data_IF_028138577400
#
_entry.id   IF_028138577400
#
_cell.length_a   1.000
_cell.length_b   1.000
_cell.length_c   1.000
_cell.angle_alpha   90.00
_cell.angle_beta   90.00
_cell.angle_gamma   90.00
#
_symmetry.space_group_name_H-M   'P 1'
#
loop_
_entity.id
_entity.type
_entity.pdbx_description
1 polymer ?
#
# COMPACT_ATOMS: atom_id res chain seq x y z
N UNK A 1 18.48 -4.88 8.98
CA UNK A 1 17.54 -4.28 7.89
C UNK A 1 18.67 -4.90 6.60
N UNK A 2 17.83 -6.09 5.77
CA UNK A 2 18.58 -6.19 4.60
C UNK A 2 18.13 -5.61 3.25
N UNK A 3 16.95 -5.12 3.16
CA UNK A 3 16.29 -4.72 1.96
C UNK A 3 15.61 -3.16 2.69
N UNK A 4 15.68 -2.07 2.11
CA UNK A 4 14.61 -1.31 1.75
C UNK A 4 13.61 -1.36 0.49
N UNK A 5 12.12 -1.45 0.81
CA UNK A 5 11.45 -1.31 -0.06
C UNK A 5 10.38 -0.20 -0.73
N UNK A 6 10.25 0.45 0.16
CA UNK A 6 9.61 1.98 -0.13
C UNK A 6 10.22 2.68 0.75
N UNK A 7 10.10 4.05 -0.08
CA UNK A 7 10.44 5.34 0.23
C UNK A 7 9.04 6.30 0.31
N UNK A 8 8.85 7.07 1.51
CA UNK A 8 8.34 8.16 1.37
C UNK A 8 8.50 9.61 1.84
N UNK A 9 8.30 10.49 1.62
CA UNK A 9 8.32 11.73 1.94
C UNK A 9 7.63 12.33 3.10
N UNK A 10 7.70 12.61 4.05
CA UNK A 10 6.69 13.07 5.35
C UNK A 10 7.06 14.10 6.10
N UNK A 11 6.51 15.44 6.18
CA UNK A 11 6.84 16.46 7.31
C UNK A 11 8.38 16.76 6.83
N UNK A 12 8.60 16.94 5.50
CA UNK A 12 9.98 17.56 4.74
C UNK A 12 11.25 16.58 5.00
N UNK A 13 10.80 15.30 5.59
CA UNK A 13 11.91 13.87 5.95
C UNK A 13 11.65 12.94 4.88
N UNK A 14 12.60 12.08 4.99
CA UNK A 14 12.82 10.80 4.36
C UNK A 14 12.71 9.45 4.71
N UNK A 15 11.74 9.08 4.33
CA UNK A 15 11.48 7.63 5.60
C UNK A 15 11.49 6.58 4.40
N UNK A 16 11.94 5.37 4.96
CA UNK A 16 11.99 3.63 4.87
C UNK A 16 11.30 3.01 5.18
N UNK A 17 10.36 2.04 4.16
CA UNK A 17 10.13 0.89 5.10
C UNK A 17 10.83 -0.32 4.70
N UNK A 18 11.26 -1.42 5.48
CA UNK A 18 12.30 -2.31 5.09
C UNK A 18 11.76 -3.66 5.69
N UNK A 19 12.38 -4.82 5.20
CA UNK A 19 12.40 -5.93 5.75
C UNK A 19 14.14 -6.64 5.45
N UNK A 20 13.97 -7.50 6.46
CA UNK A 20 12.86 -8.28 7.14
C UNK A 20 12.34 -7.96 8.43
N UNK A 21 12.69 -7.26 8.96
CA UNK A 21 11.63 -6.88 9.87
C UNK A 21 10.98 -5.66 9.79
N UNK A 22 10.17 -5.11 8.94
CA UNK A 22 9.28 -4.25 9.02
C UNK A 22 9.53 -3.32 9.86
N UNK A 23 10.90 -2.81 10.01
CA UNK A 23 10.80 -1.18 10.71
C UNK A 23 10.45 0.47 9.76
N UNK A 24 10.28 0.82 10.10
CA UNK A 24 10.50 2.50 10.01
C UNK A 24 11.96 3.10 9.91
N UNK A 25 12.45 3.48 9.25
CA UNK A 25 13.55 3.90 9.25
C UNK A 25 13.34 5.99 8.44
N UNK A 26 14.14 6.53 9.36
CA UNK A 26 14.54 8.17 8.93
C UNK A 26 15.98 8.35 7.99
N UNK A 27 15.74 9.00 7.45
CA UNK A 27 17.43 9.20 7.01
C UNK A 27 17.81 10.56 7.55
N UNK A 28 18.82 10.64 8.25
CA UNK A 28 19.64 11.65 9.15
C UNK A 28 20.21 12.85 8.38
N UNK A 29 19.61 12.57 6.68
CA UNK A 29 20.58 13.84 5.91
C UNK A 29 21.77 13.54 5.05
N UNK A 30 22.37 12.41 5.96
CA UNK A 30 23.87 12.46 5.70
C UNK A 30 24.53 11.44 5.42
N UNK A 31 24.65 10.41 6.76
CA UNK A 31 25.03 8.61 6.30
C UNK A 31 24.44 7.83 6.90
N UNK A 32 23.61 8.08 7.27
CA UNK A 32 23.21 6.96 8.05
C UNK A 32 21.05 7.21 8.31
N UNK A 33 20.89 5.60 8.35
CA UNK A 33 19.09 5.68 8.34
C UNK A 33 18.89 5.36 10.31
N UNK A 34 18.06 6.41 11.00
CA UNK A 34 17.57 5.96 12.07
C UNK A 34 16.63 5.40 12.28
N UNK A 35 16.20 4.03 13.46
CA UNK A 35 14.86 3.76 13.37
C UNK A 35 14.07 4.51 14.14
N UNK A 36 12.66 4.83 13.60
CA UNK A 36 12.00 5.38 14.32
C UNK A 36 10.61 4.66 14.47
N UNK A 37 10.01 3.46 14.11
CA UNK A 37 9.42 2.44 14.71
C UNK A 37 9.37 1.00 14.12
N UNK A 38 9.92 -0.06 15.60
CA UNK A 38 10.30 -1.09 15.33
C UNK A 38 9.25 -2.17 14.56
N UNK A 39 9.48 -2.90 14.07
CA UNK A 39 8.68 -4.48 13.91
C UNK A 39 7.38 -3.84 14.41
N UNK A 40 6.15 -4.39 13.73
CA UNK A 40 4.79 -4.20 14.22
C UNK A 40 4.27 -6.38 13.88
N UNK A 41 4.21 -6.77 15.28
CA UNK A 41 4.09 -7.86 15.63
C UNK A 41 4.47 -8.91 14.78
N UNK A 42 4.31 -9.50 14.12
CA UNK A 42 5.22 -10.64 13.13
C UNK A 42 5.04 -10.27 11.70
N UNK A 43 4.88 -9.12 10.97
CA UNK A 43 4.70 -8.53 10.10
C UNK A 43 6.31 -8.62 9.28
N UNK A 44 6.76 -8.85 8.23
CA UNK A 44 8.21 -9.12 7.84
C UNK A 44 8.20 -8.14 6.80
N UNK A 45 7.63 -7.65 6.47
CA UNK A 45 7.86 -6.50 5.77
C UNK A 45 7.25 -4.88 5.21
N UNK A 46 7.21 -4.17 4.93
CA UNK A 46 6.57 -2.37 4.91
C UNK A 46 7.20 -2.52 3.54
N UNK A 47 6.06 -2.65 2.33
CA UNK A 47 5.97 -2.84 0.88
C UNK A 47 5.47 -1.50 0.76
N UNK A 48 4.95 -0.79 1.20
CA UNK A 48 4.69 0.67 0.76
C UNK A 48 4.26 1.41 1.62
N UNK A 49 4.62 3.07 1.71
CA UNK A 49 4.22 4.21 2.15
C UNK A 49 3.78 5.27 2.20
N UNK A 50 2.70 5.77 2.59
CA UNK A 50 2.11 7.10 1.76
C UNK A 50 1.44 7.83 3.07
N UNK A 51 1.86 9.38 2.81
CA UNK A 51 1.36 10.20 3.52
C UNK A 51 -0.38 10.36 3.38
N UNK A 52 -0.92 10.83 4.50
CA UNK A 52 -2.56 10.83 4.35
C UNK A 52 -3.38 11.46 5.50
N UNK A 53 -3.86 12.83 5.16
CA UNK A 53 -4.36 13.36 6.59
C UNK A 53 -3.33 13.78 7.63
N UNK A 54 -2.26 13.99 6.85
CA UNK A 54 -0.77 14.47 7.80
C UNK A 54 -0.49 13.71 8.56
N UNK A 55 -0.52 11.81 8.61
CA UNK A 55 0.33 11.55 8.97
C UNK A 55 0.50 10.35 8.13
N UNK A 56 1.83 9.17 8.96
CA UNK A 56 2.37 8.31 7.69
C UNK A 56 1.43 7.03 7.90
N UNK A 57 1.13 6.65 6.69
CA UNK A 57 0.59 5.13 6.99
C UNK A 57 1.39 4.24 6.36
N UNK A 58 1.44 3.13 6.58
CA UNK A 58 2.43 1.54 5.88
C UNK A 58 1.47 0.40 5.68
N UNK A 59 2.08 0.21 4.69
CA UNK A 59 0.89 -1.42 3.67
C UNK A 59 2.26 -2.17 4.07
N UNK A 60 1.84 -3.52 4.80
CA UNK A 60 2.81 -4.34 5.64
C UNK A 60 2.37 -5.81 4.42
N UNK A 61 3.31 -6.73 4.65
CA UNK A 61 2.73 -7.97 4.13
C UNK A 61 3.99 -9.33 4.72
N UNK A 62 3.02 -10.89 4.35
CA UNK A 62 3.90 -11.57 4.51
C UNK A 62 3.41 -12.49 6.19
N UNK A 63 2.54 -11.42 6.71
CA UNK A 63 2.34 -12.11 8.35
C UNK A 63 0.62 -11.76 8.24
N UNK A 64 -0.30 -10.68 7.69
CA UNK A 64 -1.41 -10.67 7.90
C UNK A 64 -1.98 -9.03 7.23
N UNK A 65 -0.89 -8.56 6.85
CA UNK A 65 -1.33 -7.42 5.51
C UNK A 65 -1.84 -6.58 5.96
N UNK A 66 -1.49 -5.29 6.90
CA UNK A 66 -1.92 -4.68 7.72
C UNK A 66 -1.92 -3.34 7.37
N UNK A 67 -2.71 -2.43 7.14
CA UNK A 67 -3.00 -0.88 7.71
C UNK A 67 -2.26 -0.28 8.65
N UNK A 68 -0.47 0.13 8.52
CA UNK A 68 -0.38 0.55 9.74
C UNK A 68 -0.52 2.51 10.13
N UNK A 69 -0.40 2.99 10.61
CA UNK A 69 -0.17 4.58 11.57
C UNK A 69 1.32 4.49 11.84
N UNK A 70 1.86 5.44 11.76
CA UNK A 70 2.71 5.86 12.76
C UNK A 70 2.45 6.74 13.83
N UNK A 71 2.91 6.81 15.31
CA UNK A 71 2.30 7.35 16.11
C UNK A 71 2.93 9.09 15.97
N UNK A 72 3.99 8.73 15.23
CA UNK A 72 4.61 9.96 15.45
C UNK A 72 6.30 10.48 16.33
N UNK A 73 6.39 9.48 16.68
CA UNK A 73 7.18 8.82 18.04
C UNK A 73 7.79 7.54 17.30
N UNK A 74 7.80 6.56 17.47
CA UNK A 74 8.35 5.20 17.93
C UNK A 74 7.75 3.85 17.98
N UNK A 75 5.97 3.96 17.46
CA UNK A 75 5.41 2.71 16.91
C UNK A 75 4.31 2.83 15.76
N UNK A 76 3.91 1.98 15.90
CA UNK A 76 3.03 1.66 14.90
C UNK A 76 1.77 1.45 15.48
N UNK A 77 0.82 1.69 15.27
CA UNK A 77 -0.96 1.47 15.32
C UNK A 77 -1.32 0.93 14.24
N UNK A 78 -2.13 -0.40 14.16
CA UNK A 78 -3.01 -0.73 13.56
C UNK A 78 -4.41 -0.30 13.13
N UNK A 79 -4.72 0.29 11.83
CA UNK A 79 -5.53 1.15 11.56
C UNK A 79 -6.71 -0.21 10.74
N UNK A 80 -5.80 -0.77 10.42
CA UNK A 80 -6.83 -2.06 9.75
C UNK A 80 -6.07 -3.62 9.60
N UNK A 81 -6.77 -4.86 9.90
CA UNK A 81 -6.32 -5.84 9.77
C UNK A 81 -6.86 -6.41 7.79
N UNK A 82 -5.53 -7.15 7.54
CA UNK A 82 -5.90 -7.57 5.99
C UNK A 82 -7.08 -8.12 5.78
N UNK A 83 -7.72 -7.43 4.73
CA UNK A 83 -8.76 -7.51 3.86
C UNK A 83 -9.09 -9.34 3.62
N UNK A 84 -9.81 -9.89 4.32
CA UNK A 84 -10.12 -11.50 3.84
C UNK A 84 -8.82 -12.32 3.72
N UNK A 85 -8.43 -12.76 2.54
CA UNK A 85 -7.90 -13.90 2.62
C UNK A 85 -6.52 -13.08 1.52
N UNK A 86 -6.27 -11.73 2.39
CA UNK A 86 -4.94 -10.89 1.26
C UNK A 86 -4.16 -11.13 2.61
N UNK A 87 -2.73 -10.85 2.09
CA UNK A 87 -1.09 -11.12 2.85
C UNK A 87 -0.50 -10.00 2.92
N UNK A 88 -1.20 -8.99 2.01
CA UNK A 88 0.15 -8.33 0.96
C UNK A 88 -1.04 -6.73 1.58
N UNK A 89 -0.54 -5.57 1.69
CA UNK A 89 -0.62 -4.32 0.91
C UNK A 89 0.07 -4.09 0.21
N UNK A 90 0.48 -3.95 -0.93
CA UNK A 90 1.66 -3.83 -1.89
C UNK A 90 1.59 -2.32 -2.09
N UNK A 91 0.14 -1.69 -2.15
CA UNK A 91 0.30 0.06 -2.68
C UNK A 91 -0.64 0.30 -2.19
N UNK A 92 -0.23 1.57 -1.89
CA UNK A 92 -1.20 3.06 -1.23
C UNK A 92 -1.29 3.97 -1.48
N UNK A 93 -2.22 4.57 -2.05
CA UNK A 93 -2.86 5.35 -3.11
C UNK A 93 -3.97 7.05 -2.62
N UNK A 94 -3.46 8.10 -2.15
CA UNK A 94 -4.49 8.88 -2.29
C UNK A 94 -5.35 9.17 -3.11
N UNK A 95 -6.60 9.26 -3.25
CA UNK A 95 -7.40 9.22 -4.26
C UNK A 95 -8.72 9.79 -4.14
N UNK A 96 -9.24 11.02 -4.67
CA UNK A 96 -10.70 11.73 -4.12
C UNK A 96 -10.79 11.83 -2.68
N UNK A 97 -9.63 12.06 -2.02
CA UNK A 97 -9.77 12.52 -0.55
C UNK A 97 -9.97 11.28 0.51
N UNK A 98 -9.61 10.18 -0.28
CA UNK A 98 -9.40 8.82 0.21
C UNK A 98 -8.16 7.94 0.30
N UNK A 99 -8.12 7.29 1.09
CA UNK A 99 -6.87 6.23 1.06
C UNK A 99 -7.24 4.76 0.56
N UNK A 100 -7.25 4.74 -0.63
CA UNK A 100 -6.45 3.07 -1.45
C UNK A 100 -5.74 2.50 -1.03
N UNK A 101 -5.83 0.80 -1.48
CA UNK A 101 -4.50 0.02 -1.17
C UNK A 101 -4.71 -1.59 -2.19
N UNK A 102 -3.69 -1.41 -2.83
CA UNK A 102 -3.69 -2.83 -3.78
C UNK A 102 -3.05 -4.21 -2.83
N UNK A 103 -3.53 -5.30 -3.12
CA UNK A 103 -3.54 -6.35 -2.13
C UNK A 103 -2.64 -7.07 -3.19
N UNK A 104 -2.69 -8.87 -2.55
CA UNK A 104 -2.69 -10.44 -2.80
C UNK A 104 -2.84 -10.87 -2.03
N UNK A 105 -2.97 -12.13 -1.84
CA UNK A 105 -2.83 -12.88 -3.29
C UNK A 105 -3.69 -12.93 -4.58
N UNK A 106 -4.94 -12.09 -3.78
CA UNK A 106 -5.91 -12.26 -5.08
C UNK A 106 -5.87 -10.52 -5.80
N UNK A 107 -5.25 -9.84 -5.42
CA UNK A 107 -4.90 -8.63 -6.29
C UNK A 107 -6.71 -7.42 -6.40
N UNK A 108 -6.72 -7.22 -5.00
CA UNK A 108 -8.05 -6.53 -4.96
C UNK A 108 -7.96 -5.32 -4.83
N UNK A 109 -8.33 -4.05 -4.99
CA UNK A 109 -8.30 -3.14 -4.69
C UNK A 109 -9.36 -2.88 -3.80
N UNK A 110 -8.91 -2.03 -2.41
CA UNK A 110 -9.52 -1.77 -1.58
C UNK A 110 -9.72 -0.38 -0.60
N UNK A 111 -10.75 0.08 -0.28
CA UNK A 111 -10.40 1.75 0.54
C UNK A 111 -10.79 1.54 2.04
N UNK A 112 -9.88 2.40 2.26
CA UNK A 112 -10.22 2.15 3.99
C UNK A 112 -11.27 3.24 4.07
N UNK A 113 -11.91 2.46 5.54
CA UNK A 113 -12.79 3.02 5.77
C UNK A 113 -13.21 4.34 7.23
N UNK A 114 -11.86 4.92 7.07
CA UNK A 114 -12.04 5.83 7.85
C UNK A 114 -11.39 5.54 9.31
N UNK A 115 -11.75 4.06 9.65
CA UNK A 115 -11.84 3.77 11.29
C UNK A 115 -10.85 2.31 11.36
N UNK A 116 -11.61 1.20 11.34
CA UNK A 116 -10.80 -0.38 11.57
C UNK A 116 -10.92 -1.27 9.97
N UNK A 117 -11.44 -1.23 9.09
CA UNK A 117 -11.62 -2.23 7.86
C UNK A 117 -11.12 -1.29 6.55
N UNK A 118 -11.17 -2.39 5.88
CA UNK A 118 -10.74 -2.31 4.23
C UNK A 118 -11.94 -2.55 3.89
N UNK A 119 -13.04 -1.98 2.38
CA UNK A 119 -13.84 -2.16 2.02
C UNK A 119 -13.68 -2.73 0.83
N UNK A 120 -13.78 -3.57 -0.21
CA UNK A 120 -13.86 -3.76 -1.74
C UNK A 120 -14.09 -3.27 -2.52
N UNK A 121 -13.56 -2.37 -3.14
CA UNK A 121 -14.06 -1.78 -4.33
C UNK A 121 -13.66 -2.53 -5.95
N UNK A 122 -13.34 -3.46 -5.80
CA UNK A 122 -12.83 -4.18 -7.17
C UNK A 122 -12.34 -5.40 -6.63
N UNK A 123 -12.90 -6.72 -6.69
CA UNK A 123 -12.18 -7.95 -6.61
C UNK A 123 -11.13 -7.96 -8.25
N UNK A 124 -10.29 -9.14 -7.75
CA UNK A 124 -9.52 -9.95 -8.75
C UNK A 124 -9.82 -10.03 -10.02
N UNK A 125 -8.92 -9.06 -10.87
CA UNK A 125 -9.34 -9.74 -12.06
C UNK A 125 -8.45 -10.70 -12.80
N UNK A 126 -9.39 -11.52 -13.31
CA UNK A 126 -9.15 -12.80 -14.31
C UNK A 126 -8.29 -13.59 -13.52
N UNK A 127 -7.27 -13.84 -13.74
CA UNK A 127 -5.98 -14.81 -13.16
C UNK A 127 -4.54 -14.14 -12.57
N UNK A 128 -4.65 -12.97 -12.28
CA UNK A 128 -3.80 -11.81 -11.55
C UNK A 128 -4.00 -12.24 -10.10
N UNK A 129 -2.90 -12.47 -9.65
CA UNK A 129 -2.93 -12.92 -7.85
C UNK A 129 -1.72 -12.05 -7.33
N UNK A 130 -1.51 -10.20 -7.78
CA UNK A 130 -1.50 -9.19 -7.04
C UNK A 130 -1.68 -7.73 -7.76
N UNK A 131 -1.99 -6.80 -7.20
CA UNK A 131 -1.91 -5.36 -8.22
C UNK A 131 -0.54 -4.96 -7.26
N UNK A 132 0.35 -5.05 -7.86
CA UNK A 132 1.84 -4.93 -7.25
C UNK A 132 1.86 -3.46 -6.81
N UNK A 133 1.29 -2.27 -7.38
CA UNK A 133 1.49 -0.87 -7.61
C UNK A 133 0.52 -0.01 -7.98
N UNK A 134 0.32 0.79 -7.53
CA UNK A 134 -1.12 2.13 -7.71
C UNK A 134 0.00 3.21 -7.73
N UNK A 135 -1.11 4.00 -8.82
CA UNK A 135 -0.92 5.32 -9.24
C UNK A 135 -2.33 6.64 -9.20
N UNK A 136 -2.14 7.74 -9.35
CA UNK A 136 -3.56 8.60 -9.78
C UNK A 136 -2.63 8.99 -11.01
N UNK A 137 -3.41 9.15 -12.07
CA UNK A 137 -2.99 9.46 -13.12
C UNK A 137 -4.44 9.91 -14.06
N UNK A 138 -4.40 11.43 -14.76
CA UNK A 138 -5.28 11.60 -15.54
C UNK A 138 -6.73 11.76 -14.43
N UNK A 139 -6.65 11.59 -13.35
CA UNK A 139 -8.11 11.90 -12.43
C UNK A 139 -8.61 10.25 -11.92
N UNK A 140 -8.06 9.62 -12.67
CA UNK A 140 -8.10 8.13 -12.59
C UNK A 140 -6.54 7.73 -11.73
N UNK A 141 -7.26 5.94 -10.97
CA UNK A 141 -6.65 5.56 -9.86
C UNK A 141 -6.13 4.17 -11.03
N UNK A 142 -4.68 4.05 -11.34
CA UNK A 142 -4.36 2.75 -12.22
C UNK A 142 -3.73 1.58 -11.25
N UNK A 143 -3.81 0.74 -11.91
CA UNK A 143 -3.26 -0.62 -11.00
C UNK A 143 -1.96 -1.38 -11.95
N UNK A 144 -0.73 -1.61 -11.37
CA UNK A 144 -0.05 -3.00 -12.04
C UNK A 144 0.06 -3.80 -11.86
N UNK A 145 -0.47 -4.57 -12.67
CA UNK A 145 -0.99 -6.53 -11.85
C UNK A 145 0.84 -7.44 -12.37
N UNK A 146 0.50 -8.73 -12.01
CA UNK A 146 1.09 -9.83 -11.80
C UNK A 146 -0.08 -10.66 -11.22
N UNK A 147 0.59 -12.17 -12.50
CA UNK A 147 1.60 -12.39 -13.25
C UNK A 147 1.28 -11.82 -15.04
N UNK A 148 0.56 -11.35 -15.13
CA UNK A 148 0.61 -10.96 -16.68
C UNK A 148 0.66 -9.99 -17.01
N UNK A 149 0.98 -8.55 -16.20
CA UNK A 149 1.33 -7.20 -16.31
C UNK A 149 0.23 -6.49 -17.11
N UNK A 150 -1.17 -6.84 -16.60
CA UNK A 150 -2.07 -5.65 -16.96
C UNK A 150 -2.21 -4.35 -16.10
N UNK A 151 -2.59 -3.32 -16.75
CA UNK A 151 -2.69 -2.39 -16.66
C UNK A 151 -4.19 -2.48 -16.17
N UNK A 152 -4.57 -2.16 -15.04
CA UNK A 152 -6.20 -2.01 -14.57
C UNK A 152 -6.23 0.07 -14.39
N UNK A 153 -7.89 0.36 -14.39
CA UNK A 153 -8.14 1.50 -14.70
C UNK A 153 -9.50 1.65 -13.58
N UNK A 154 -9.38 2.47 -12.65
CA UNK A 154 -10.95 2.80 -11.54
C UNK A 154 -11.14 4.34 -11.46
N UNK A 155 -11.84 4.60 -12.05
CA UNK A 155 -12.55 6.21 -11.93
C UNK A 155 -13.59 5.97 -10.71
N UNK A 156 -13.96 7.34 -10.13
CA UNK A 156 -14.45 7.98 -9.13
C UNK A 156 -16.33 8.13 -9.50
N UNK A 157 -16.58 7.92 -10.47
CA UNK A 157 -18.05 8.14 -11.14
C UNK A 157 -18.58 6.75 -11.31
N UNK A 158 -19.38 6.09 -10.07
CA UNK A 158 -20.33 5.21 -10.19
C UNK A 158 -20.42 3.78 -9.80
N UNK A 159 -20.85 3.58 -8.49
CA UNK A 159 -20.57 1.59 -8.12
C UNK A 159 -21.41 1.24 -8.87
N UNK A 160 -20.44 0.57 -10.09
CA UNK A 160 -20.97 -0.19 -11.06
C UNK A 160 -19.73 -0.58 -11.44
N UNK A 161 -19.15 -1.78 -11.72
CA UNK A 161 -17.95 -2.97 -12.05
C UNK A 161 -17.82 -2.33 -13.14
N UNK A 162 -16.94 -1.64 -13.00
CA UNK A 162 -16.33 -0.28 -14.42
C UNK A 162 -15.04 -1.67 -15.20
N UNK A 163 -15.29 -2.00 -16.39
CA UNK A 163 -14.59 -2.51 -17.27
C UNK A 163 -13.12 -1.71 -17.04
N UNK A 164 -12.00 -2.53 -16.85
CA UNK A 164 -10.85 -2.41 -16.61
C UNK A 164 -10.66 -2.07 -18.51
N UNK A 165 -10.02 -1.31 -18.86
CA UNK A 165 -9.51 -0.79 -20.11
C UNK A 165 -8.02 -1.74 -20.46
N UNK A 166 -8.18 -2.73 -21.00
CA UNK A 166 -7.41 -3.13 -20.62
C UNK A 166 -5.97 -2.56 -22.28
N UNK A 167 -5.45 -2.08 -21.41
CA UNK A 167 -3.75 -2.37 -22.42
C UNK A 167 -2.79 -3.62 -22.44
N UNK A 168 -3.19 -4.49 -22.63
CA UNK A 168 -2.19 -5.90 -23.11
C UNK A 168 -1.11 -5.04 -23.88
N UNK A 169 0.11 -5.14 -22.67
CA UNK A 169 1.55 -5.14 -23.34
C UNK A 169 1.75 -6.08 -24.76
N UNK A 170 1.25 -6.28 -25.38
CA UNK A 170 2.10 -7.08 -26.35
C UNK A 170 3.31 -6.65 -27.00
N UNK A 171 4.52 -7.78 -26.52
CA UNK A 171 5.34 -8.04 -26.74
C UNK A 171 6.51 -8.42 -28.22
#
# INVERSE_FOLDING_TARGET
>A
ETYIFCLAEFDSKLYAGTGPNSNLLEWNGTNAWVEKAPKYGSETYIYCLAEFDNKLYAGTGNAGGNLLEWNGTDAWIQKAPKHDSETYIRSLTVFDGKLYGTTGPNGNLVEWNGTNAWVEKAPKYGSETYVMFSIVFDSKLYGGTYPNSNLLEWSPSVVTPYSAIFFGMNF
#
